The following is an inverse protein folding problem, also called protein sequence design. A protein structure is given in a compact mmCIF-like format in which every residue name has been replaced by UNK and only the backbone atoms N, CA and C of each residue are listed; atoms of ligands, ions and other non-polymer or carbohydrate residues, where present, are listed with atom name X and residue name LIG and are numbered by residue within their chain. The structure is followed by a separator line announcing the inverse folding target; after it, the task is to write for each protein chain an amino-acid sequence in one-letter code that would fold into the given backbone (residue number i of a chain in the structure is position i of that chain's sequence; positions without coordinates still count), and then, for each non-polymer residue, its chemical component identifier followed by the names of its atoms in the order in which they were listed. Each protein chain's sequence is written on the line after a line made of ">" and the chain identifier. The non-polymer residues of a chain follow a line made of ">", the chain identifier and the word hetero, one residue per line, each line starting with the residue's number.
data_IF_300637610636
#
_entry.id   IF_300637610636
#
_cell.length_a   1.000
_cell.length_b   1.000
_cell.length_c   1.000
_cell.angle_alpha   90.00
_cell.angle_beta   90.00
_cell.angle_gamma   90.00
#
_symmetry.space_group_name_H-M   'P 1'
#
loop_
_entity.id
_entity.type
_entity.pdbx_description
1 polymer ?
#
# COMPACT_ATOMS: atom_id res chain seq x y z
N UNK A 1 4.06 21.40 16.82
CA UNK A 1 5.01 20.59 16.58
C UNK A 1 5.45 20.27 17.93
N UNK A 2 4.80 19.41 19.04
CA UNK A 2 5.80 18.74 20.33
C UNK A 2 7.10 18.15 19.91
N UNK A 3 8.35 19.12 21.02
CA UNK A 3 9.18 18.39 21.10
C UNK A 3 9.82 16.77 21.35
N UNK A 4 10.44 16.23 20.89
CA UNK A 4 10.98 14.68 21.20
C UNK A 4 10.91 14.69 22.81
N UNK A 5 10.83 15.78 23.54
CA UNK A 5 11.46 15.54 25.00
C UNK A 5 10.18 15.83 25.49
N UNK A 6 8.91 17.12 24.67
CA UNK A 6 7.73 17.04 25.52
C UNK A 6 6.76 15.38 25.33
N UNK A 7 7.23 14.64 24.17
CA UNK A 7 6.41 13.19 23.75
C UNK A 7 6.62 12.50 25.05
N UNK A 8 8.78 12.59 25.32
CA UNK A 8 9.17 11.67 26.50
C UNK A 8 8.61 11.92 27.47
N UNK A 9 7.63 13.20 27.94
CA UNK A 9 6.96 13.45 29.40
C UNK A 9 5.95 12.61 29.59
N UNK A 10 5.37 12.35 28.52
CA UNK A 10 3.99 11.74 28.59
C UNK A 10 3.24 10.21 28.12
N UNK A 11 4.48 9.30 28.28
CA UNK A 11 4.92 8.15 28.02
C UNK A 11 4.74 7.45 29.42
N UNK A 12 3.33 6.42 29.56
CA UNK A 12 3.39 5.88 30.62
C UNK A 12 4.80 4.51 30.91
N UNK A 13 5.12 4.45 32.15
CA UNK A 13 6.17 3.20 32.60
C UNK A 13 6.80 2.38 31.96
N UNK A 14 4.91 1.92 31.09
CA UNK A 14 5.25 0.62 30.27
C UNK A 14 5.48 1.06 28.82
N UNK A 15 5.05 2.26 28.57
CA UNK A 15 5.67 2.47 27.38
C UNK A 15 7.08 3.32 26.90
N UNK A 16 7.54 3.90 28.22
CA UNK A 16 9.26 4.27 28.67
C UNK A 16 9.61 2.95 28.57
N UNK A 17 9.93 1.64 29.24
CA UNK A 17 10.67 0.57 29.18
C UNK A 17 10.47 -0.02 27.65
N UNK A 18 8.99 0.26 27.21
CA UNK A 18 8.85 -0.61 25.72
C UNK A 18 9.70 0.69 24.63
N UNK A 19 10.11 1.58 24.64
CA UNK A 19 10.61 2.27 23.87
C UNK A 19 11.87 2.20 23.87
N UNK A 20 12.96 2.19 25.57
CA UNK A 20 14.14 2.07 25.56
C UNK A 20 14.67 0.11 25.05
N UNK A 21 13.54 -0.90 24.76
CA UNK A 21 14.11 -1.96 24.34
C UNK A 21 13.81 -1.28 22.86
N UNK A 22 13.31 -0.63 22.29
CA UNK A 22 13.15 -0.04 20.61
C UNK A 22 14.65 0.38 20.42
N UNK A 23 14.77 1.32 21.24
CA UNK A 23 16.21 2.01 21.07
C UNK A 23 17.63 1.31 21.35
N UNK A 24 17.52 0.66 21.99
CA UNK A 24 18.73 -0.57 22.28
C UNK A 24 18.74 -1.22 21.01
N UNK A 25 17.82 -1.91 20.36
CA UNK A 25 17.43 -2.83 19.56
C UNK A 25 17.53 -1.99 17.85
N UNK A 26 17.53 -1.15 17.69
CA UNK A 26 17.66 0.12 16.83
C UNK A 26 19.60 0.39 16.89
N UNK A 27 19.90 0.86 18.11
CA UNK A 27 21.70 1.25 17.83
C UNK A 27 22.28 0.14 17.68
N UNK A 28 21.60 -1.72 18.36
CA UNK A 28 22.62 -2.66 18.19
C UNK A 28 22.42 -2.70 16.48
N UNK A 29 21.01 -3.35 15.74
CA UNK A 29 20.99 -3.80 14.33
C UNK A 29 20.82 -2.37 13.14
N UNK A 30 20.58 -1.44 13.52
CA UNK A 30 20.11 -0.35 12.37
C UNK A 30 21.45 0.78 12.23
N UNK A 31 21.50 1.32 10.95
CA UNK A 31 22.35 2.58 10.82
C UNK A 31 21.25 3.52 11.24
N UNK A 32 22.21 4.61 11.29
CA UNK A 32 21.60 5.72 11.59
C UNK A 32 20.71 6.59 10.20
N UNK A 33 19.88 7.03 10.21
CA UNK A 33 19.67 7.65 8.72
C UNK A 33 20.81 8.68 8.45
N UNK A 34 21.01 8.41 6.94
CA UNK A 34 21.73 9.53 6.08
C UNK A 34 21.19 10.58 6.08
N UNK A 35 22.17 11.86 5.51
CA UNK A 35 21.41 12.70 4.99
C UNK A 35 21.74 11.85 3.62
N UNK A 36 20.54 12.13 2.37
CA UNK A 36 20.36 11.81 1.11
C UNK A 36 19.93 12.78 0.96
N UNK A 37 20.22 13.24 -0.86
CA UNK A 37 20.07 14.00 -2.26
C UNK A 37 18.34 14.16 -1.69
N UNK A 38 18.17 15.47 -1.57
CA UNK A 38 16.63 15.91 -1.63
C UNK A 38 15.67 15.69 -2.77
N UNK A 39 16.24 15.04 -3.45
CA UNK A 39 16.06 14.88 -4.89
C UNK A 39 16.14 13.18 -5.32
N UNK A 40 17.04 12.67 -3.94
CA UNK A 40 16.38 10.65 -4.48
C UNK A 40 14.87 10.47 -4.88
N UNK A 41 15.28 9.40 -5.77
CA UNK A 41 14.18 9.20 -5.98
C UNK A 41 13.86 7.67 -5.18
N UNK A 42 12.49 7.05 -4.96
CA UNK A 42 11.96 6.20 -3.78
C UNK A 42 11.73 4.83 -4.59
N UNK A 43 12.16 5.20 -5.50
CA UNK A 43 11.97 3.82 -6.62
C UNK A 43 13.50 3.38 -7.50
N UNK A 44 13.28 2.30 -7.97
CA UNK A 44 14.80 1.88 -8.69
C UNK A 44 14.18 1.54 -10.36
N UNK A 45 15.28 2.46 -11.25
CA UNK A 45 14.85 2.20 -12.86
C UNK A 45 15.19 0.87 -13.48
N UNK A 46 16.27 -0.48 -12.32
CA UNK A 46 16.96 -1.19 -12.99
C UNK A 46 16.25 -2.62 -11.78
N UNK A 47 15.99 -3.32 -12.46
CA UNK A 47 15.70 -4.85 -11.94
C UNK A 47 16.38 -5.13 -10.95
N UNK A 48 17.85 -5.02 -11.12
CA UNK A 48 18.45 -5.29 -9.98
C UNK A 48 18.59 -4.21 -9.00
N UNK A 49 18.36 -3.24 -8.81
CA UNK A 49 18.24 -2.10 -8.00
C UNK A 49 17.26 -2.46 -7.21
N UNK A 50 15.87 -2.58 -8.11
CA UNK A 50 14.90 -2.99 -7.29
C UNK A 50 14.41 -4.17 -6.74
N UNK A 51 15.39 -5.15 -6.65
CA UNK A 51 15.40 -6.72 -6.31
C UNK A 51 16.43 -6.55 -4.92
N UNK A 52 17.27 -5.66 -5.11
CA UNK A 52 18.12 -5.79 -3.73
C UNK A 52 17.56 -4.38 -2.72
N UNK A 53 16.71 -3.43 -3.15
CA UNK A 53 15.62 -2.87 -1.95
C UNK A 53 14.73 -4.21 -1.74
N UNK A 54 13.79 -4.66 -2.38
CA UNK A 54 13.41 -5.97 -2.14
C UNK A 54 13.86 -6.84 -0.71
N UNK A 55 15.17 -7.29 -1.00
CA UNK A 55 16.02 -8.17 -0.21
C UNK A 55 16.59 -7.61 0.88
N UNK A 56 17.08 -6.41 0.49
CA UNK A 56 16.72 -5.28 2.18
C UNK A 56 15.89 -5.24 3.16
N UNK A 57 14.80 -4.93 2.38
CA UNK A 57 13.44 -4.90 3.32
C UNK A 57 13.04 -6.29 3.92
N UNK A 58 13.35 -7.51 3.07
CA UNK A 58 12.94 -8.89 3.71
C UNK A 58 14.28 -9.09 4.49
N UNK A 59 15.01 -8.76 4.76
CA UNK A 59 16.16 -8.98 5.68
C UNK A 59 16.08 -8.08 6.72
N UNK A 60 15.64 -6.94 6.56
CA UNK A 60 15.14 -6.40 7.75
C UNK A 60 13.95 -6.40 8.45
N UNK A 61 12.98 -7.15 7.72
CA UNK A 61 11.73 -7.78 8.35
C UNK A 61 12.40 -9.66 8.94
N UNK A 62 13.21 -9.79 8.53
CA UNK A 62 13.21 -10.97 9.55
C UNK A 62 14.66 -10.53 10.92
N UNK A 63 14.90 -9.67 10.65
CA UNK A 63 15.70 -9.14 11.90
C UNK A 63 14.58 -8.59 12.98
N UNK A 64 13.05 -8.40 12.75
CA UNK A 64 12.53 -8.01 13.65
C UNK A 64 11.54 -9.06 14.10
N UNK A 65 11.64 -9.99 13.03
CA UNK A 65 10.85 -11.01 13.74
C UNK A 65 11.72 -11.70 14.58
N UNK A 66 13.06 -12.31 14.35
CA UNK A 66 14.04 -12.68 15.04
C UNK A 66 14.25 -11.91 16.65
N UNK A 67 13.91 -11.28 16.64
CA UNK A 67 13.83 -9.76 17.90
C UNK A 67 11.90 -9.54 18.60
N UNK A 68 10.96 -10.38 18.07
CA UNK A 68 10.00 -10.10 18.24
C UNK A 68 9.39 -8.69 18.45
N UNK A 69 9.78 -7.86 17.75
CA UNK A 69 8.99 -6.80 16.50
C UNK A 69 8.63 -6.67 15.65
N UNK A 70 8.70 -8.30 15.00
CA UNK A 70 7.33 -8.11 14.37
C UNK A 70 6.17 -8.44 14.35
N UNK A 71 4.57 -8.17 13.82
CA UNK A 71 3.41 -8.30 14.69
C UNK A 71 3.66 -7.86 15.87
N UNK A 72 3.66 -6.82 16.39
CA UNK A 72 3.72 -6.61 18.00
C UNK A 72 2.04 -7.11 18.66
N UNK A 73 1.30 -6.88 17.66
CA UNK A 73 0.06 -6.35 17.80
C UNK A 73 -0.86 -8.20 17.55
N UNK A 74 -0.15 -9.02 17.21
CA UNK A 74 -0.14 -10.50 16.48
C UNK A 74 -0.69 -11.07 18.20
N UNK A 75 -1.36 -12.15 17.86
CA UNK A 75 -1.21 -13.55 19.11
C UNK A 75 0.17 -14.00 19.27
N UNK A 76 0.91 -14.63 19.86
CA UNK A 76 1.83 -15.18 20.92
C UNK A 76 1.98 -16.47 19.99
N UNK A 77 0.79 -17.03 19.78
CA UNK A 77 0.83 -18.62 19.01
C UNK A 77 0.69 -18.67 17.83
N UNK A 78 1.15 -17.45 17.22
CA UNK A 78 0.99 -17.20 15.96
C UNK A 78 2.71 -16.30 15.59
N UNK A 79 3.33 -16.57 16.50
CA UNK A 79 4.83 -15.90 16.58
C UNK A 79 4.58 -14.21 16.93
N UNK A 80 3.40 -13.65 17.20
CA UNK A 80 3.63 -12.52 17.30
C UNK A 80 3.94 -11.97 18.94
N UNK A 81 3.94 -10.98 19.02
CA UNK A 81 4.34 -10.52 20.95
C UNK A 81 2.85 -10.04 21.42
N UNK A 82 1.82 -10.13 20.81
CA UNK A 82 0.19 -10.41 21.86
C UNK A 82 0.15 -8.35 22.21
N UNK A 83 0.78 -7.71 21.88
CA UNK A 83 0.95 -6.47 22.68
C UNK A 83 -0.03 -5.66 22.04
N UNK A 84 0.20 -4.48 22.84
CA UNK A 84 -1.04 -3.33 21.79
C UNK A 84 -0.62 -2.57 20.98
N UNK A 85 -1.53 -1.48 20.34
CA UNK A 85 -1.37 -0.74 19.11
C UNK A 85 -0.34 0.59 19.25
N UNK A 86 -0.40 0.55 20.37
CA UNK A 86 0.73 2.06 20.99
C UNK A 86 1.97 1.32 20.67
N UNK A 87 2.33 0.37 20.73
CA UNK A 87 4.17 -0.39 20.63
C UNK A 87 4.13 -0.35 19.02
N UNK A 88 2.96 -0.59 18.09
CA UNK A 88 3.48 -0.12 16.78
C UNK A 88 3.54 1.35 16.36
N UNK A 89 2.92 2.11 17.45
CA UNK A 89 3.56 3.91 17.53
C UNK A 89 4.92 4.38 17.37
N UNK A 90 5.50 3.55 18.98
CA UNK A 90 6.43 3.90 19.21
C UNK A 90 7.73 3.24 18.41
N UNK A 91 7.48 2.09 17.78
CA UNK A 91 8.54 1.34 17.09
C UNK A 91 8.89 2.22 16.40
N UNK A 92 7.65 3.03 14.92
CA UNK A 92 7.47 3.57 14.05
C UNK A 92 8.21 5.41 14.52
N UNK A 93 7.89 5.82 15.61
CA UNK A 93 8.72 6.80 15.69
C UNK A 93 9.79 6.79 16.05
N UNK A 94 10.76 5.89 17.05
CA UNK A 94 12.28 5.63 17.01
C UNK A 94 12.76 5.13 16.11
N UNK A 95 12.09 4.40 14.83
CA UNK A 95 12.49 3.66 13.42
C UNK A 95 12.87 4.66 12.55
N UNK A 96 12.28 6.22 12.86
CA UNK A 96 12.02 7.41 11.52
C UNK A 96 13.44 7.65 11.68
N UNK A 97 14.51 7.43 12.59
CA UNK A 97 15.57 8.11 12.89
C UNK A 97 16.69 7.19 11.91
N UNK A 98 16.27 5.84 11.56
CA UNK A 98 16.98 5.07 10.90
C UNK A 98 16.53 5.11 9.79
N UNK A 99 18.02 4.15 8.74
CA UNK A 99 17.63 3.78 7.38
C UNK A 99 17.41 2.13 7.25
N UNK A 100 16.16 2.26 8.08
CA UNK A 100 15.43 0.77 8.18
C UNK A 100 14.27 0.76 7.56
N UNK A 101 13.79 -0.25 6.57
CA UNK A 101 12.46 -0.35 5.90
C UNK A 101 12.46 -1.60 5.52
N UNK A 102 11.08 -2.27 5.95
CA UNK A 102 10.70 -3.33 5.53
C UNK A 102 10.20 -3.27 3.98
N UNK A 103 9.79 -2.04 3.49
CA UNK A 103 9.63 -2.12 2.49
C UNK A 103 7.97 -2.43 1.65
N UNK A 104 8.23 -3.39 0.82
CA UNK A 104 6.85 -4.18 0.09
C UNK A 104 6.63 -4.61 1.24
N UNK A 105 7.79 -5.82 2.07
CA UNK A 105 6.53 -6.86 2.73
C UNK A 105 6.32 -5.95 4.08
N UNK A 106 5.98 -4.89 4.30
CA UNK A 106 5.25 -4.20 5.23
C UNK A 106 4.13 -3.88 4.89
N UNK A 107 3.83 -3.30 3.67
CA UNK A 107 2.25 -3.30 2.88
C UNK A 107 1.79 -4.63 2.87
N UNK A 108 2.27 -5.76 2.09
CA UNK A 108 2.00 -7.09 2.54
C UNK A 108 1.21 -7.80 4.12
N UNK A 109 1.62 -7.03 4.99
CA UNK A 109 1.49 -7.78 6.31
C UNK A 109 0.28 -6.81 6.59
N UNK A 110 0.35 -5.41 6.31
CA UNK A 110 -1.13 -4.41 6.83
C UNK A 110 -1.90 -4.76 6.00
N UNK A 111 -1.85 -5.54 4.81
CA UNK A 111 -3.14 -5.53 4.31
C UNK A 111 -3.59 -7.20 4.34
N UNK A 112 -2.44 -8.44 4.21
CA UNK A 112 -3.24 -9.75 3.95
C UNK A 112 -3.07 -10.17 5.76
N UNK A 113 -2.47 -10.14 6.98
CA UNK A 113 -2.65 -10.27 7.75
C UNK A 113 -3.68 -10.15 8.54
N UNK A 114 -4.47 -8.66 8.48
CA UNK A 114 -5.93 -8.77 9.09
C UNK A 114 -6.42 -9.42 8.36
N UNK A 115 -6.04 -9.91 6.84
CA UNK A 115 -7.81 -10.56 6.13
C UNK A 115 -7.42 -12.26 6.37
N UNK A 116 -5.91 -12.52 6.67
CA UNK A 116 -6.05 -13.65 7.52
C UNK A 116 -6.84 -13.65 8.61
N UNK A 117 -6.65 -13.10 9.91
CA UNK A 117 -7.14 -12.94 10.98
C UNK A 117 -8.10 -13.05 10.85
N UNK A 118 -8.92 -12.79 10.17
CA UNK A 118 -10.16 -12.85 10.18
C UNK A 118 -10.96 -13.53 9.40
N UNK A 119 -10.79 -14.16 8.06
CA UNK A 119 -11.32 -15.01 7.89
C UNK A 119 -10.72 -16.38 6.93
N UNK A 120 -9.02 -16.40 7.63
CA UNK A 120 -8.60 -18.01 7.74
C UNK A 120 -8.78 -18.74 8.77
N UNK A 121 -9.01 -19.84 8.41
CA UNK A 121 -8.73 -21.18 9.15
C UNK A 121 -7.82 -21.33 10.31
N UNK A 122 -8.24 -21.66 11.23
CA UNK A 122 -6.41 -21.38 12.50
C UNK A 122 -5.88 -22.62 11.63
N UNK A 123 -5.53 -23.63 11.02
CA UNK A 123 -4.49 -24.13 10.47
C UNK A 123 -4.07 -23.03 9.48
N UNK A 124 -4.48 -22.33 8.44
CA UNK A 124 -4.13 -21.44 7.73
C UNK A 124 -3.58 -19.89 8.01
N UNK A 125 -4.32 -19.41 9.19
CA UNK A 125 -3.39 -18.92 10.29
C UNK A 125 -1.64 -19.01 10.39
N UNK A 126 -1.93 -20.66 11.40
CA UNK A 126 -1.02 -21.09 11.99
C UNK A 126 0.62 -21.40 10.86
N UNK A 127 -0.11 -21.47 9.51
CA UNK A 127 1.15 -21.94 8.43
C UNK A 127 1.46 -20.22 7.87
N UNK A 128 0.51 -19.54 7.44
CA UNK A 128 0.81 -18.57 6.80
C UNK A 128 1.23 -17.54 7.65
N UNK A 129 0.72 -17.01 8.99
CA UNK A 129 0.89 -15.79 9.30
C UNK A 129 2.32 -15.69 10.10
N UNK A 130 2.87 -16.94 10.85
CA UNK A 130 4.63 -16.58 11.13
C UNK A 130 5.60 -16.84 10.01
N UNK A 131 5.24 -16.97 8.75
CA UNK A 131 5.61 -16.77 7.22
C UNK A 131 5.48 -15.68 6.51
N UNK A 132 4.65 -14.75 6.95
CA UNK A 132 4.02 -13.53 6.70
C UNK A 132 5.28 -12.09 7.34
N UNK A 133 5.21 -12.88 8.58
CA UNK A 133 5.40 -12.00 9.61
C UNK A 133 7.14 -11.90 9.37
N UNK A 134 8.20 -13.27 9.46
CA UNK A 134 9.06 -13.46 9.00
C UNK A 134 9.88 -13.04 7.84
N UNK A 135 8.75 -12.36 6.68
CA UNK A 135 9.19 -12.14 5.82
C UNK A 135 9.67 -13.68 4.79
N UNK A 136 9.32 -14.75 5.24
CA UNK A 136 9.48 -16.04 4.89
C UNK A 136 8.73 -15.85 3.36
N UNK A 137 7.51 -15.85 3.55
CA UNK A 137 6.45 -15.53 2.65
C UNK A 137 6.32 -14.25 1.90
N UNK A 138 6.39 -14.00 0.94
CA UNK A 138 6.01 -12.28 0.35
C UNK A 138 5.32 -12.68 -0.46
N UNK A 139 4.20 -11.77 -0.18
CA UNK A 139 2.85 -12.06 -1.16
C UNK A 139 2.85 -10.64 -1.90
N UNK A 140 2.18 -10.84 -3.13
CA UNK A 140 1.97 -9.96 -4.08
C UNK A 140 0.12 -10.22 -4.21
N UNK A 141 -0.20 -8.66 -4.45
CA UNK A 141 -1.84 -8.72 -4.40
C UNK A 141 -2.29 -8.98 -5.72
N UNK A 142 -2.97 -9.67 -6.61
CA UNK A 142 -3.25 -10.35 -7.81
C UNK A 142 -4.76 -10.14 -7.73
N UNK A 143 -5.72 -8.99 -8.11
CA UNK A 143 -6.57 -8.46 -8.24
C UNK A 143 -7.09 -7.87 -9.49
N UNK A 144 -6.57 -6.74 -9.94
CA UNK A 144 -6.83 -6.15 -11.15
C UNK A 144 -6.53 -6.78 -12.31
N UNK A 145 -7.32 -6.66 -13.15
CA UNK A 145 -7.52 -7.44 -14.47
C UNK A 145 -7.42 -6.21 -15.87
N UNK A 146 -6.95 -5.85 -16.57
CA UNK A 146 -7.03 -5.28 -17.97
C UNK A 146 -8.40 -4.95 -18.19
N UNK A 147 -9.41 -5.66 -18.20
CA UNK A 147 -10.57 -5.22 -17.75
C UNK A 147 -11.34 -5.24 -16.71
N UNK A 148 -10.96 -5.05 -15.60
CA UNK A 148 -11.37 -4.99 -14.36
C UNK A 148 -10.32 -4.73 -13.17
N UNK A 149 -10.57 -3.26 -13.35
CA UNK A 149 -10.40 -2.26 -12.13
C UNK A 149 -10.92 -1.74 -11.41
N UNK A 150 -11.66 -0.35 -11.46
CA UNK A 150 -12.21 0.24 -10.68
C UNK A 150 -13.64 -0.39 -10.27
N UNK A 151 -13.70 -1.35 -11.28
CA UNK A 151 -15.14 -2.53 -11.30
C UNK A 151 -14.74 -3.76 -11.03
N UNK A 152 -14.02 -3.84 -9.96
CA UNK A 152 -13.22 -5.20 -9.54
C UNK A 152 -14.01 -6.43 -9.17
N UNK A 153 -15.32 -6.07 -8.91
CA UNK A 153 -16.15 -7.28 -9.07
C UNK A 153 -16.30 -7.78 -10.61
N UNK A 154 -16.16 -6.86 -11.57
CA UNK A 154 -16.30 -7.33 -12.67
C UNK A 154 -15.30 -8.69 -13.18
N UNK A 155 -14.06 -9.12 -12.59
CA UNK A 155 -12.98 -9.51 -12.78
C UNK A 155 -13.24 -11.22 -13.44
N UNK A 156 -12.61 -11.46 -14.59
CA UNK A 156 -13.14 -12.90 -15.22
C UNK A 156 -12.02 -13.68 -15.21
N UNK A 157 -10.82 -13.58 -14.38
CA UNK A 157 -9.79 -14.85 -14.24
C UNK A 157 -10.74 -16.19 -13.86
N UNK A 158 -10.68 -17.07 -14.36
CA UNK A 158 -11.78 -18.48 -14.37
C UNK A 158 -11.22 -19.48 -13.80
N UNK A 159 -11.62 -19.64 -12.39
CA UNK A 159 -11.40 -21.04 -11.61
C UNK A 159 -12.57 -22.20 -11.82
N UNK A 160 -11.81 -23.12 -12.20
CA UNK A 160 -13.01 -24.29 -12.33
C UNK A 160 -12.17 -25.41 -11.56
N UNK A 161 -14.04 -26.00 -10.41
CA UNK A 161 -13.35 -27.04 -9.49
C UNK A 161 -12.51 -27.93 -10.26
N UNK A 162 -11.55 -28.86 -9.60
CA UNK A 162 -11.26 -30.28 -10.29
C UNK A 162 -10.71 -31.08 -9.06
N UNK A 163 -11.79 -31.99 -8.74
CA UNK A 163 -11.64 -32.54 -7.42
C UNK A 163 -11.48 -31.61 -6.30
N UNK A 164 -9.96 -31.82 -5.55
CA UNK A 164 -9.59 -31.08 -4.42
C UNK A 164 -9.13 -29.88 -4.62
N UNK A 165 -8.72 -29.35 -6.09
CA UNK A 165 -7.97 -28.37 -6.97
C UNK A 165 -8.84 -27.52 -7.71
N UNK A 166 -8.11 -26.30 -7.70
CA UNK A 166 -8.90 -25.48 -8.86
C UNK A 166 -7.70 -25.16 -9.81
N UNK A 167 -8.39 -25.49 -11.15
CA UNK A 167 -8.06 -25.30 -12.30
C UNK A 167 -7.94 -23.66 -13.10
N UNK A 168 -7.16 -22.94 -12.61
CA UNK A 168 -7.10 -21.43 -12.71
C UNK A 168 -6.22 -20.77 -14.41
N UNK A 169 -7.64 -20.07 -14.98
CA UNK A 169 -6.70 -19.34 -16.25
C UNK A 169 -7.39 -18.26 -16.39
N UNK A 170 -6.33 -17.35 -16.62
CA UNK A 170 -6.61 -15.47 -16.97
C UNK A 170 -5.36 -14.92 -16.69
N UNK A 171 -5.82 -13.62 -16.60
CA UNK A 171 -4.58 -12.47 -16.64
C UNK A 171 -4.97 -11.68 -15.50
N UNK A 172 -3.76 -11.13 -14.47
CA UNK A 172 -3.57 -9.86 -13.31
C UNK A 172 -2.77 -9.01 -14.19
N UNK A 173 -3.55 -7.96 -13.59
CA UNK A 173 -2.42 -6.82 -14.22
C UNK A 173 -2.22 -5.56 -12.65
N UNK A 174 -1.09 -4.98 -12.97
CA UNK A 174 -0.80 -3.71 -11.36
C UNK A 174 -0.70 -4.75 -10.50
N UNK A 175 0.14 -5.63 -10.77
CA UNK A 175 0.64 -6.71 -9.43
C UNK A 175 2.17 -6.11 -8.79
N UNK A 176 2.14 -5.06 -8.08
CA UNK A 176 3.24 -4.90 -7.46
C UNK A 176 4.27 -5.83 -6.82
N UNK A 177 5.41 -6.01 -7.13
CA UNK A 177 6.54 -6.92 -6.66
C UNK A 177 6.16 -8.26 -7.16
N UNK A 178 5.11 -8.52 -7.97
CA UNK A 178 5.20 -9.71 -7.93
C UNK A 178 6.21 -10.95 -8.74
N UNK A 179 7.59 -10.18 -9.31
CA UNK A 179 8.53 -10.93 -10.10
C UNK A 179 9.57 -11.31 -8.64
N UNK A 180 9.27 -10.34 -7.69
CA UNK A 180 10.00 -11.15 -6.42
C UNK A 180 9.55 -11.48 -5.79
N UNK A 181 7.98 -12.37 -5.44
CA UNK A 181 7.15 -12.57 -4.22
C UNK A 181 6.98 -13.97 -4.75
N UNK A 182 7.39 -14.96 -4.06
CA UNK A 182 6.95 -16.41 -3.82
C UNK A 182 5.24 -16.83 -3.76
N UNK A 183 4.41 -15.74 -2.87
CA UNK A 183 3.25 -16.49 -2.93
C UNK A 183 2.64 -15.03 -3.51
N UNK A 184 1.15 -15.36 -3.69
CA UNK A 184 0.13 -14.68 -4.19
C UNK A 184 -1.53 -14.56 -3.74
N UNK A 185 -2.00 -13.23 -2.99
CA UNK A 185 -3.21 -13.53 -3.22
C UNK A 185 -4.42 -12.92 -4.12
N UNK A 186 -5.07 -14.06 -4.58
CA UNK A 186 -5.44 -13.76 -6.00
C UNK A 186 -7.30 -13.80 -5.87
N UNK A 187 -7.79 -13.11 -6.76
CA UNK A 187 -9.23 -13.17 -7.08
C UNK A 187 -9.63 -14.06 -8.13
N UNK A 188 -10.31 -15.02 -7.86
CA UNK A 188 -10.90 -15.47 -9.58
C UNK A 188 -12.86 -15.94 -9.14
N UNK A 189 -12.85 -15.94 -10.70
CA UNK A 189 -14.32 -16.34 -10.69
C UNK A 189 -14.62 -17.69 -10.92
N UNK A 190 -15.18 -17.65 -9.90
CA UNK A 190 -15.74 -18.96 -9.23
C UNK A 190 -17.31 -19.94 -9.75
N UNK A 191 -17.79 -18.73 -9.74
CA UNK A 191 -19.67 -19.13 -10.18
C UNK A 191 -19.64 -18.21 -11.08
N UNK A 192 -20.21 -17.89 -12.19
CA UNK A 192 -20.72 -16.77 -13.21
C UNK A 192 -22.22 -16.40 -13.44
N UNK A 193 -22.63 -17.68 -12.55
CA UNK A 193 -24.04 -17.68 -12.91
C UNK A 193 -24.65 -16.94 -11.90
N UNK A 194 -24.23 -16.10 -11.16
CA UNK A 194 -25.03 -15.58 -10.12
C UNK A 194 -24.47 -13.90 -9.95
N UNK A 195 -24.86 -13.21 -9.05
CA UNK A 195 -24.59 -11.24 -9.45
C UNK A 195 -22.72 -11.76 -9.02
N UNK A 196 -22.12 -10.65 -9.58
CA UNK A 196 -21.09 -10.07 -9.29
C UNK A 196 -20.22 -10.10 -8.50
N UNK A 197 -20.38 -10.25 -7.32
CA UNK A 197 -19.91 -9.59 -6.05
C UNK A 197 -20.30 -11.63 -5.39
N UNK A 198 -21.03 -12.18 -6.09
CA UNK A 198 -21.49 -13.68 -5.27
C UNK A 198 -20.81 -14.57 -5.86
N UNK A 199 -20.02 -14.86 -6.80
CA UNK A 199 -19.34 -15.59 -7.51
C UNK A 199 -17.84 -15.59 -7.40
N UNK A 200 -17.08 -14.79 -6.99
CA UNK A 200 -15.86 -14.32 -6.62
C UNK A 200 -15.19 -15.26 -5.45
N UNK A 201 -14.15 -15.87 -5.81
CA UNK A 201 -13.45 -16.94 -4.29
C UNK A 201 -11.93 -15.92 -4.17
N UNK A 202 -11.50 -16.18 -2.83
CA UNK A 202 -10.09 -15.28 -2.69
C UNK A 202 -9.41 -16.34 -2.37
N UNK A 203 -8.00 -16.76 -3.13
CA UNK A 203 -6.90 -17.97 -2.76
C UNK A 203 -5.64 -17.54 -3.10
N UNK A 204 -5.08 -18.40 -2.38
CA UNK A 204 -3.66 -18.11 -1.96
C UNK A 204 -3.11 -18.66 -3.28
N UNK A 205 -1.91 -18.82 -3.59
CA UNK A 205 -1.79 -19.16 -4.70
C UNK A 205 0.22 -18.99 -4.69
N UNK A 206 0.90 -20.04 -5.01
CA UNK A 206 2.66 -20.54 -4.92
C UNK A 206 2.31 -19.77 -6.14
N UNK A 207 3.48 -18.60 -6.44
CA UNK A 207 3.91 -18.22 -7.70
C UNK A 207 4.66 -18.98 -8.58
N UNK A 208 5.45 -19.91 -7.75
CA UNK A 208 6.22 -21.20 -8.53
C UNK A 208 5.41 -22.29 -9.40
N UNK A 209 4.10 -21.98 -9.00
CA UNK A 209 3.28 -23.30 -9.71
C UNK A 209 3.15 -23.20 -11.00
N UNK A 210 3.25 -24.18 -11.78
CA UNK A 210 3.20 -25.02 -13.62
C UNK A 210 1.89 -23.53 -13.62
N UNK A 211 2.17 -23.14 -14.81
CA UNK A 211 1.70 -22.23 -15.63
C UNK A 211 1.02 -20.80 -14.98
N UNK A 212 2.16 -20.53 -14.08
CA UNK A 212 2.58 -19.32 -13.85
C UNK A 212 3.29 -18.34 -14.46
N UNK A 213 2.98 -17.19 -15.22
CA UNK A 213 3.80 -16.64 -15.69
C UNK A 213 3.98 -14.74 -15.39
N UNK A 214 5.09 -14.74 -14.85
CA UNK A 214 5.00 -13.15 -14.25
C UNK A 214 6.05 -12.37 -15.30
N UNK A 215 5.13 -11.21 -15.69
CA UNK A 215 6.00 -9.99 -16.97
C UNK A 215 5.99 -8.54 -16.44
N UNK A 216 7.26 -8.26 -15.93
CA UNK A 216 7.47 -6.96 -15.60
C UNK A 216 7.01 -5.91 -16.65
N UNK A 217 6.48 -4.89 -15.81
CA UNK A 217 5.92 -3.60 -16.79
C UNK A 217 6.45 -2.49 -16.40
N UNK A 218 6.93 -1.97 -17.80
CA UNK A 218 7.76 -0.80 -17.94
C UNK A 218 7.00 0.61 -17.46
N UNK A 219 6.87 1.13 -16.73
CA UNK A 219 6.04 2.05 -16.92
C UNK A 219 6.82 3.59 -17.60
N UNK A 220 5.99 4.85 -17.72
CA UNK A 220 6.49 6.11 -18.24
C UNK A 220 8.02 6.38 -17.45
N UNK A 221 7.84 6.27 -16.22
CA UNK A 221 8.78 6.93 -14.99
C UNK A 221 10.21 5.87 -14.89
N UNK A 222 10.23 4.68 -15.90
CA UNK A 222 11.64 4.21 -15.94
C UNK A 222 11.27 2.71 -14.71
N UNK A 223 10.27 3.16 -13.92
CA UNK A 223 10.51 2.10 -12.83
C UNK A 223 9.59 0.67 -13.64
N UNK A 224 9.51 -0.25 -13.01
CA UNK A 224 9.47 -1.89 -13.23
C UNK A 224 8.79 -2.67 -12.08
N UNK A 225 7.93 -1.79 -11.45
CA UNK A 225 7.53 -2.33 -10.04
C UNK A 225 6.30 -2.85 -10.38
N UNK A 226 5.48 -2.79 -11.51
CA UNK A 226 4.29 -3.11 -11.49
C UNK A 226 4.58 -4.42 -12.42
N UNK A 227 3.43 -5.53 -12.45
CA UNK A 227 3.67 -6.62 -13.56
C UNK A 227 2.34 -7.02 -13.74
N UNK A 228 2.38 -7.83 -15.07
CA UNK A 228 1.37 -8.44 -15.47
C UNK A 228 1.40 -9.99 -15.12
N UNK A 229 0.58 -11.09 -14.71
CA UNK A 229 0.74 -12.25 -13.98
C UNK A 229 -0.33 -13.11 -14.72
N UNK A 230 0.37 -14.24 -15.44
CA UNK A 230 -0.68 -15.19 -16.57
C UNK A 230 -1.13 -16.54 -15.60
N UNK A 231 -2.37 -16.95 -15.75
CA UNK A 231 -2.29 -18.23 -14.85
C UNK A 231 -2.86 -19.25 -16.79
N UNK A 232 -2.17 -19.92 -16.28
CA UNK A 232 -2.50 -21.37 -17.94
C UNK A 232 -2.51 -22.32 -16.79
N UNK A 233 -4.11 -22.52 -16.84
CA UNK A 233 -4.41 -24.53 -15.96
C UNK A 233 -3.92 -24.48 -14.80
N UNK A 234 -3.10 -23.37 -14.21
CA UNK A 234 -3.09 -23.44 -12.69
C UNK A 234 -3.79 -24.01 -12.08
N UNK A 235 -2.81 -24.90 -11.51
CA UNK A 235 -3.34 -25.69 -10.72
C UNK A 235 -3.09 -25.15 -8.91
N UNK A 236 -4.70 -25.32 -8.18
CA UNK A 236 -4.09 -24.25 -6.87
C UNK A 236 -5.14 -25.41 -5.61
N UNK A 237 -4.27 -26.19 -4.52
CA UNK A 237 -5.23 -26.54 -4.00
C UNK A 237 -6.66 -25.78 -3.16
N UNK A 238 -8.12 -26.72 -2.92
CA UNK A 238 -9.30 -26.14 -2.40
C UNK A 238 -8.98 -25.09 -0.90
N UNK A 239 -7.71 -26.23 -0.33
CA UNK A 239 -7.60 -25.25 1.07
C UNK A 239 -6.69 -24.06 1.01
N UNK A 240 -6.47 -23.76 -0.02
CA UNK A 240 -5.45 -22.30 -0.34
C UNK A 240 -6.87 -21.28 -0.16
N UNK A 241 -7.98 -21.46 -0.36
CA UNK A 241 -9.28 -20.85 -0.13
C UNK A 241 -8.97 -19.79 1.31
N UNK A 242 -9.13 -18.71 1.20
CA UNK A 242 -9.55 -18.19 2.43
C UNK A 242 -10.72 -17.48 2.63
N UNK A 243 -11.34 -18.18 3.57
CA UNK A 243 -13.09 -17.76 3.67
C UNK A 243 -13.97 -18.82 3.25
N UNK A 244 -14.85 -18.45 2.58
CA UNK A 244 -15.87 -19.38 1.47
C UNK A 244 -15.81 -18.95 0.35
N UNK A 245 -15.80 -20.50 -0.58
CA UNK A 245 -16.13 -20.38 -2.32
C UNK A 245 -17.12 -19.74 -2.52
N UNK A 246 -16.95 -18.70 -3.35
CA UNK A 246 -17.95 -17.69 -3.98
C UNK A 246 -18.27 -16.32 -2.83
N UNK A 247 -17.76 -16.78 -1.74
CA UNK A 247 -17.73 -15.41 -0.69
C UNK A 247 -16.58 -14.55 -0.74
N UNK A 248 -15.73 -14.54 -2.22
CA UNK A 248 -14.27 -14.08 -1.53
C UNK A 248 -14.46 -12.26 -1.52
N UNK A 249 -15.59 -11.60 -1.75
CA UNK A 249 -15.58 -10.72 -1.51
C UNK A 249 -15.49 -9.49 -0.09
N UNK A 250 -16.17 -10.71 0.72
CA UNK A 250 -15.71 -10.39 1.85
C UNK A 250 -13.87 -9.79 2.48
N UNK A 251 -13.06 -11.29 2.39
CA UNK A 251 -12.17 -11.27 2.59
C UNK A 251 -11.70 -9.88 1.18
N UNK A 252 -11.54 -10.03 0.41
CA UNK A 252 -11.18 -8.31 -0.17
C UNK A 252 -11.50 -6.68 0.23
N UNK A 253 -12.68 -6.94 0.89
CA UNK A 253 -13.47 -5.33 1.36
C UNK A 253 -11.69 -5.47 2.10
N UNK A 254 -11.44 -6.76 3.32
CA UNK A 254 -10.36 -6.32 4.00
C UNK A 254 -9.30 -5.96 3.92
N UNK A 255 -8.85 -6.38 3.00
CA UNK A 255 -7.46 -6.10 1.98
C UNK A 255 -8.08 -4.63 1.78
N UNK A 256 -8.79 -4.48 0.79
CA UNK A 256 -8.58 -2.89 0.21
C UNK A 256 -8.75 -1.57 1.14
N UNK A 257 -9.58 -1.85 2.46
CA UNK A 257 -9.37 -1.36 3.61
C UNK A 257 -8.30 -0.70 4.38
N UNK A 258 -7.76 -2.22 4.65
CA UNK A 258 -6.46 -2.25 5.05
C UNK A 258 -5.54 -1.06 4.38
N UNK A 259 -5.55 -1.65 2.58
CA UNK A 259 -4.53 -1.03 1.45
C UNK A 259 -4.76 0.59 1.97
N UNK A 260 -6.14 1.24 2.01
CA UNK A 260 -6.34 2.73 2.00
C UNK A 260 -6.21 3.22 3.40
N UNK A 261 -6.00 2.67 4.66
CA UNK A 261 -5.93 2.98 5.88
C UNK A 261 -3.81 3.00 5.35
N UNK A 262 -3.10 2.09 5.41
CA UNK A 262 -2.10 1.87 5.20
C UNK A 262 -1.66 3.17 4.07
N UNK A 263 -2.03 3.27 2.45
CA UNK A 263 -1.60 4.34 1.82
C UNK A 263 -1.82 5.95 2.39
N UNK A 264 -2.75 6.18 3.11
CA UNK A 264 -3.45 7.07 3.37
C UNK A 264 -2.26 7.49 5.12
N UNK A 265 -1.74 6.63 5.79
CA UNK A 265 -0.81 6.71 6.87
C UNK A 265 0.47 6.96 6.86
N UNK A 266 1.16 6.83 5.88
CA UNK A 266 2.73 6.79 4.91
C UNK A 266 3.06 8.08 4.04
N UNK A 267 3.24 9.15 5.01
CA UNK A 267 4.18 10.20 4.23
C UNK A 267 5.29 9.64 4.37
N UNK A 268 5.74 8.59 3.58
CA UNK A 268 7.12 7.75 3.50
C UNK A 268 8.11 8.85 2.27
N UNK A 269 7.93 9.63 1.74
CA UNK A 269 9.03 10.70 1.35
C UNK A 269 9.40 11.88 1.75
N UNK A 270 9.81 12.50 2.73
CA UNK A 270 9.84 13.70 2.93
C UNK A 270 8.83 14.39 3.08
N UNK A 271 8.51 16.17 3.16
CA UNK A 271 7.73 17.09 2.52
C UNK A 271 8.08 17.59 1.14
N UNK A 272 7.14 17.46 0.15
CA UNK A 272 7.30 17.71 -1.21
C UNK A 272 7.02 19.20 -0.70
N UNK A 273 6.44 19.81 -0.15
CA UNK A 273 6.63 21.31 -0.10
C UNK A 273 7.90 21.92 0.16
N UNK A 274 8.60 21.17 1.06
CA UNK A 274 10.26 21.58 1.20
C UNK A 274 11.09 21.43 -0.08
N UNK A 275 10.80 20.55 -0.46
CA UNK A 275 11.60 20.24 -2.00
C UNK A 275 11.44 21.07 -3.08
N UNK A 276 10.02 21.86 -2.85
CA UNK A 276 9.26 22.69 -3.91
C UNK A 276 10.00 24.16 -3.70
N UNK A 277 10.07 24.16 -2.28
CA UNK A 277 10.83 25.72 -2.07
C UNK A 277 12.91 25.35 -2.27
N UNK A 278 13.30 23.92 -2.14
CA UNK A 278 14.85 24.62 -2.67
C UNK A 278 14.84 24.22 -4.11
N UNK A 279 13.81 23.81 -4.95
CA UNK A 279 13.74 23.96 -6.27
C UNK A 279 13.32 25.94 -6.64
N UNK A 280 12.38 26.28 -5.38
CA UNK A 280 12.50 27.72 -6.05
C UNK A 280 13.60 28.45 -5.82
N UNK A 281 14.49 28.30 -5.03
CA UNK A 281 15.65 28.60 -4.58
C UNK A 281 16.87 28.61 -5.53
N UNK A 282 16.70 27.08 -6.23
CA UNK A 282 17.54 27.09 -7.43
C UNK A 282 17.52 27.75 -8.52
N UNK A 283 15.88 27.81 -8.80
CA UNK A 283 15.91 28.54 -10.44
C UNK A 283 15.77 30.09 -9.75
N UNK A 284 16.19 30.37 -8.47
CA UNK A 284 15.50 31.94 -8.53
C UNK A 284 14.28 32.94 -8.66
N UNK A 285 13.63 31.60 -8.01
CA UNK A 285 12.12 32.04 -8.40
C UNK A 285 11.58 32.45 -6.63
N UNK A 286 12.31 32.25 -6.07
CA UNK A 286 11.47 32.70 -4.63
C UNK A 286 11.31 34.09 -4.43
N UNK A 287 11.15 35.43 -5.34
CA UNK A 287 10.79 36.47 -4.96
C UNK A 287 9.57 36.42 -5.78
N UNK A 288 9.11 35.74 -7.16
CA UNK A 288 8.04 35.74 -7.97
C UNK A 288 6.94 35.34 -7.49
N UNK A 289 5.74 36.37 -7.29
CA UNK A 289 4.79 36.52 -6.45
C UNK A 289 4.04 35.13 -6.37
N UNK A 290 3.67 34.48 -7.61
CA UNK A 290 2.89 33.76 -8.42
C UNK A 290 3.05 32.68 -7.44
N UNK A 291 4.62 32.22 -7.69
CA UNK A 291 4.86 30.88 -7.02
C UNK A 291 4.98 30.89 -5.75
N UNK A 292 5.51 32.26 -5.04
CA UNK A 292 5.36 32.56 -3.52
C UNK A 292 3.74 31.77 -3.52
N UNK A 293 3.24 32.38 -3.99
CA UNK A 293 1.68 32.31 -3.35
C UNK A 293 1.25 30.01 -3.57
N UNK A 294 1.67 30.18 -4.80
CA UNK A 294 1.65 28.83 -4.60
C UNK A 294 2.31 27.85 -4.82
N UNK A 295 3.32 27.84 -3.23
CA UNK A 295 4.31 27.63 -2.47
C UNK A 295 3.25 27.43 -1.10
N UNK A 296 2.81 28.79 -0.89
CA UNK A 296 2.09 28.68 0.25
C UNK A 296 1.01 27.63 0.59
N UNK A 297 0.54 27.57 -0.70
CA UNK A 297 -0.92 26.66 -1.05
C UNK A 297 -0.35 24.90 -0.74
N UNK A 298 0.66 24.64 -1.44
CA UNK A 298 1.15 23.25 -0.92
C UNK A 298 1.55 23.34 0.44
N UNK A 299 2.45 24.39 1.25
CA UNK A 299 2.62 24.36 2.61
C UNK A 299 1.21 23.68 3.80
N UNK A 300 0.37 24.90 2.96
CA UNK A 300 -1.34 24.56 4.18
C UNK A 300 -1.75 23.25 3.45
N UNK A 301 -1.80 22.72 1.96
CA UNK A 301 -2.16 21.27 2.09
C UNK A 301 -1.37 20.52 2.42
N UNK A 302 0.26 20.10 2.68
CA UNK A 302 0.81 18.96 3.36
C UNK A 302 0.79 19.37 4.94
N UNK A 303 0.48 20.85 5.63
CA UNK A 303 0.08 21.06 7.17
C UNK A 303 -1.17 19.96 7.34
N UNK A 304 -2.24 20.21 6.51
CA UNK A 304 -3.73 19.74 6.67
C UNK A 304 -4.15 18.26 7.00
N UNK A 305 -3.19 17.65 5.76
CA UNK A 305 -3.10 16.45 5.46
C UNK A 305 -2.25 16.05 6.83
N UNK A 306 -1.25 16.67 7.13
CA UNK A 306 -0.52 16.37 8.87
C UNK A 306 -1.51 16.00 9.76
N UNK A 307 -2.36 17.43 10.14
CA UNK A 307 -3.22 17.23 10.97
C UNK A 307 -4.59 16.26 10.92
N UNK A 308 -5.02 15.62 9.53
CA UNK A 308 -5.78 15.08 8.83
C UNK A 308 -5.41 13.46 9.88
N UNK A 309 -4.57 13.29 9.58
CA UNK A 309 -3.73 12.13 10.22
C UNK A 309 -3.75 11.85 11.37
N UNK A 310 -3.14 13.12 12.21
CA UNK A 310 -2.95 12.95 13.81
C UNK A 310 -4.53 12.96 13.79
N UNK A 311 -5.30 13.51 13.70
CA UNK A 311 -6.78 13.36 14.23
C UNK A 311 -7.82 11.85 14.38
N UNK A 312 -6.69 11.32 12.91
CA UNK A 312 -7.45 9.98 12.92
C UNK A 312 -7.01 9.30 13.53
N UNK A 313 -5.65 9.14 13.75
CA UNK A 313 -4.38 7.97 14.94
C UNK A 313 -5.13 8.68 16.38
N UNK A 314 -5.36 9.66 16.37
CA UNK A 314 -5.97 9.87 18.03
C UNK A 314 -6.90 9.50 18.24
N UNK A 315 -8.25 9.23 17.64
CA UNK A 315 -9.23 8.94 17.82
C UNK A 315 -9.26 6.84 17.86
N UNK A 316 -8.32 6.52 16.73
CA UNK A 316 -8.00 5.14 17.10
C UNK A 316 -7.04 4.52 18.12
N UNK A 317 -5.80 5.57 18.69
CA UNK A 317 -5.93 5.21 20.04
C UNK A 317 -6.70 5.30 20.98
N UNK A 318 -7.92 5.84 21.00
CA UNK A 318 -9.25 6.17 22.02
C UNK A 318 -10.09 4.78 21.76
N UNK A 319 -10.03 4.20 20.65
CA UNK A 319 -10.98 3.17 20.39
C UNK A 319 -11.93 3.98 20.14
N UNK A 320 -12.08 5.34 19.50
CA UNK A 320 -13.28 5.69 18.52
C UNK A 320 -13.38 5.37 17.27
N UNK A 321 -14.38 5.80 16.85
CA UNK A 321 -14.96 6.26 15.30
C UNK A 321 -13.76 6.84 14.71
N UNK A 322 -13.17 7.17 14.07
CA UNK A 322 -12.59 8.31 13.29
C UNK A 322 -13.50 9.60 12.59
N UNK A 323 -12.69 10.83 13.30
CA UNK A 323 -13.75 11.80 12.62
C UNK A 323 -13.95 12.08 11.61
N UNK A 324 -13.36 11.36 10.99
CA UNK A 324 -13.55 11.45 9.10
C UNK A 324 -12.91 10.22 8.57
N UNK A 325 -13.58 9.76 7.20
CA UNK A 325 -13.34 8.73 6.59
C UNK A 325 -12.11 9.03 5.82
N UNK A 326 -11.53 7.50 5.66
CA UNK A 326 -10.07 7.62 5.01
C UNK A 326 -10.06 8.27 3.93
N UNK A 327 -10.87 7.94 3.15
CA UNK A 327 -10.77 8.18 1.31
C UNK A 327 -10.75 9.65 1.29
N UNK A 328 -11.41 10.42 2.72
CA UNK A 328 -10.47 11.84 2.28
C UNK A 328 -9.17 12.08 1.73
N UNK A 329 -8.22 11.23 3.29
CA UNK A 329 -6.64 11.46 2.59
C UNK A 329 -6.03 11.68 1.60
N UNK A 330 -6.47 9.74 1.46
CA UNK A 330 -6.32 9.12 -0.23
C UNK A 330 -6.29 10.52 -1.11
N UNK A 331 -7.84 10.80 -1.52
CA UNK A 331 -8.38 11.79 -2.11
C UNK A 331 -7.65 13.42 -2.28
N UNK A 332 -7.00 13.77 -0.59
CA UNK A 332 -6.22 14.97 -0.86
C UNK A 332 -4.72 14.64 -1.38
N UNK A 333 -4.32 13.42 -0.61
CA UNK A 333 -2.74 13.17 -1.43
C UNK A 333 -2.79 13.48 -2.96
N UNK A 334 -3.86 12.59 -3.35
CA UNK A 334 -3.54 12.38 -4.92
C UNK A 334 -3.64 13.73 -5.97
N UNK A 335 -4.64 14.44 -5.37
CA UNK A 335 -4.90 16.08 -5.71
C UNK A 335 -3.37 16.74 -5.48
N UNK A 336 -2.96 16.71 -4.43
CA UNK A 336 -1.91 17.54 -3.79
C UNK A 336 -0.90 16.72 -4.82
N UNK A 337 -0.53 15.69 -4.75
CA UNK A 337 0.74 15.10 -6.13
C UNK A 337 0.40 16.01 -7.41
N UNK A 338 -1.11 16.16 -8.06
CA UNK A 338 -1.33 16.92 -9.51
C UNK A 338 -0.77 18.36 -9.33
N UNK A 339 -1.21 18.98 -7.99
CA UNK A 339 -0.48 20.13 -7.70
C UNK A 339 1.16 20.85 -7.49
N UNK A 340 1.67 19.73 -6.85
CA UNK A 340 3.23 19.72 -6.63
C UNK A 340 4.07 19.54 -8.29
N UNK A 341 3.26 18.31 -8.51
CA UNK A 341 4.05 18.20 -9.59
C UNK A 341 4.01 19.39 -11.15
N UNK A 342 2.97 20.13 -10.99
CA UNK A 342 2.28 21.41 -11.75
C UNK A 342 3.80 22.54 -11.35
N UNK A 343 3.51 22.35 -10.11
CA UNK A 343 4.40 23.71 -9.26
C UNK A 343 5.72 23.29 -10.06
N UNK A 344 6.14 22.00 -9.13
CA UNK A 344 7.90 21.87 -10.22
C UNK A 344 7.95 22.17 -11.33
N UNK A 345 6.80 21.90 -12.10
CA UNK A 345 7.85 22.04 -13.59
C UNK A 345 7.65 23.35 -14.46
N UNK A 346 6.19 24.31 -13.25
CA UNK A 346 6.35 25.83 -13.54
C UNK A 346 7.59 26.74 -12.89
N UNK A 347 8.35 25.83 -12.03
CA UNK A 347 9.42 26.27 -11.35
C UNK A 347 10.47 26.37 -12.07
N UNK A 348 10.76 24.97 -12.80
CA UNK A 348 11.79 24.73 -13.80
C UNK A 348 12.03 25.03 -14.64
N UNK A 349 10.65 25.36 -15.26
CA UNK A 349 10.71 25.03 -17.36
C UNK A 349 11.20 24.04 -17.96
N UNK A 350 11.77 24.66 -19.42
CA UNK A 350 12.87 23.71 -19.57
C UNK A 350 13.48 23.01 -19.21
N UNK A 351 14.36 23.28 -18.03
CA UNK A 351 15.32 22.59 -17.40
C UNK A 351 14.31 21.41 -16.68
N UNK A 352 12.98 21.33 -16.30
CA UNK A 352 12.40 19.83 -15.56
C UNK A 352 12.02 18.69 -16.57
N UNK A 353 12.28 19.58 -18.38
CA UNK A 353 12.72 18.36 -19.29
C UNK A 353 13.74 17.26 -19.56
N UNK A 354 14.53 17.66 -19.11
CA UNK A 354 16.24 17.35 -19.52
C UNK A 354 16.55 16.26 -18.24
N UNK A 355 17.08 15.23 -18.42
CA UNK A 355 17.40 14.13 -17.63
C UNK A 355 18.85 14.08 -16.87
N UNK A 356 19.51 15.61 -16.86
CA UNK A 356 21.16 15.74 -16.51
C UNK A 356 21.11 15.34 -14.80
N UNK A 357 20.28 15.57 -14.39
CA UNK A 357 20.76 15.02 -12.98
C UNK A 357 19.56 14.41 -11.83
N UNK A 358 20.00 14.11 -10.75
CA UNK A 358 18.42 13.62 -9.66
C UNK A 358 17.63 14.34 -9.36
N UNK A 359 17.52 15.95 -9.75
CA UNK A 359 16.71 16.80 -9.61
C UNK A 359 15.94 16.99 -10.49
N UNK A 360 16.38 16.86 -11.88
CA UNK A 360 15.51 17.02 -13.31
C UNK A 360 14.55 15.22 -13.22
N UNK A 361 15.22 14.50 -12.73
CA UNK A 361 14.26 13.07 -12.57
C UNK A 361 13.56 12.83 -11.40
N UNK A 362 13.77 13.56 -10.40
CA UNK A 362 12.75 13.72 -9.77
C UNK A 362 11.86 14.57 -10.12
N UNK A 363 11.71 16.08 -10.69
CA UNK A 363 10.07 16.18 -11.34
C UNK A 363 9.93 15.58 -12.37
N UNK A 364 10.69 15.25 -13.41
CA UNK A 364 9.51 14.35 -13.99
C UNK A 364 9.08 13.03 -13.46
N UNK A 365 9.31 12.49 -12.23
CA UNK A 365 8.84 11.56 -11.41
C UNK A 365 7.46 12.17 -10.88
N UNK A 366 7.31 13.31 -10.37
CA UNK A 366 6.46 14.05 -9.92
C UNK A 366 5.68 14.48 -10.69
N UNK A 367 5.96 14.82 -12.16
CA UNK A 367 4.57 14.79 -13.21
C UNK A 367 4.20 14.16 -13.94
N UNK A 368 5.03 13.02 -14.11
CA UNK A 368 4.52 11.63 -14.67
C UNK A 368 4.29 10.57 -13.70
N UNK A 369 4.60 10.52 -12.31
CA UNK A 369 4.15 9.21 -11.58
C UNK A 369 2.81 10.14 -10.82
N UNK A 370 2.74 11.00 -10.80
CA UNK A 370 1.28 11.91 -9.91
C UNK A 370 -0.11 11.11 -10.59
N UNK A 371 -0.11 10.38 -11.61
CA UNK A 371 -0.98 9.96 -12.09
C UNK A 371 -1.37 8.71 -11.83
N UNK A 372 -0.41 7.76 -11.14
CA UNK A 372 -0.70 6.39 -10.47
C UNK A 372 -0.98 6.68 -9.19
N UNK A 373 -0.66 7.80 -8.31
CA UNK A 373 -1.38 7.96 -7.10
C UNK A 373 -2.94 8.27 -7.06
N UNK A 374 -3.42 8.83 -8.61
CA UNK A 374 -4.61 9.00 -8.78
C UNK A 374 -5.42 7.82 -9.43
N UNK A 375 -4.95 6.51 -9.55
CA UNK A 375 -5.65 5.56 -10.04
C UNK A 375 -5.61 4.64 -8.72
N UNK A 376 -4.63 4.14 -8.47
CA UNK A 376 -3.78 3.33 -7.58
C UNK A 376 -4.95 3.15 -6.20
N UNK A 377 -4.86 2.26 -4.96
CA UNK A 377 -6.16 2.23 -4.37
C UNK A 377 -7.31 2.94 -4.20
N UNK A 378 -8.04 2.64 -5.55
CA UNK A 378 -9.66 3.19 -5.81
C UNK A 378 -8.89 4.51 -6.55
N UNK A 379 -9.84 4.94 -7.93
CA UNK A 379 -9.38 6.24 -8.58
C UNK A 379 -9.95 7.28 -7.67
N UNK A 380 -9.79 8.73 -7.99
CA UNK A 380 -10.28 9.83 -6.99
C UNK A 380 -12.24 9.86 -7.01
N UNK A 381 -12.55 9.61 -8.19
CA UNK A 381 -14.08 9.16 -8.39
C UNK A 381 -14.12 8.15 -7.46
N UNK A 382 -14.07 6.95 -7.55
CA UNK A 382 -14.76 6.37 -6.49
C UNK A 382 -14.19 6.62 -5.26
N UNK A 383 -12.98 7.55 -4.99
CA UNK A 383 -13.06 8.09 -3.58
C UNK A 383 -13.97 9.28 -3.12
N UNK A 384 -14.36 10.16 -4.32
CA UNK A 384 -15.46 11.04 -4.35
C UNK A 384 -16.86 10.11 -4.17
N UNK A 385 -17.08 8.79 -4.69
CA UNK A 385 -18.15 8.33 -4.39
C UNK A 385 -18.15 7.75 -3.24
N UNK A 386 -17.08 7.20 -2.20
CA UNK A 386 -17.30 6.52 -1.44
C UNK A 386 -17.57 7.63 0.12
N UNK A 387 -16.77 9.08 -0.20
CA UNK A 387 -17.27 10.13 0.75
C UNK A 387 -18.55 10.48 0.04
N UNK A 388 -19.18 10.85 -0.73
CA UNK A 388 -20.81 11.18 -1.00
C UNK A 388 -21.71 9.99 -0.24
N UNK A 389 -21.44 8.41 -0.93
CA UNK A 389 -22.37 7.53 0.20
C UNK A 389 -22.05 7.32 1.27
N UNK A 390 -21.00 7.14 2.07
CA UNK A 390 -20.72 7.04 3.14
C UNK A 390 -20.78 8.01 4.57
N UNK A 391 -19.53 8.98 4.26
CA UNK A 391 -19.65 10.22 4.85
C UNK A 391 -20.50 11.28 4.91
N UNK A 392 -21.30 11.53 3.38
CA UNK A 392 -22.37 12.65 3.43
C UNK A 392 -23.79 12.04 3.22
N UNK A 393 -23.86 10.90 3.33
CA UNK A 393 -25.56 10.10 3.18
C UNK A 393 -25.56 10.27 1.92
N UNK A 394 -25.06 10.52 0.91
CA UNK A 394 -26.14 10.80 -0.82
C UNK A 394 -26.41 9.52 -1.12
N UNK A 395 -27.28 9.79 -1.86
CA UNK A 395 -27.95 8.47 -2.56
C UNK A 395 -26.57 7.93 -3.59
N UNK A 396 -27.19 6.50 -3.32
CA UNK A 396 -26.19 5.67 -4.16
C UNK A 396 -26.38 5.48 -5.73
N UNK A 397 -25.51 5.82 -6.91
CA UNK A 397 -26.12 5.88 -8.09
C UNK A 397 -26.91 4.99 -8.39
N UNK A 398 -27.50 4.68 -9.52
CA UNK A 398 -28.84 3.64 -9.83
C UNK A 398 -27.86 2.58 -11.07
N UNK A 399 -27.75 1.41 -10.20
CA UNK A 399 -26.56 0.58 -10.81
C UNK A 399 -28.18 -0.61 -11.24
N UNK A 400 -28.25 -0.72 -12.66
CA UNK A 400 -29.10 -1.72 -13.24
C UNK A 400 -27.92 -3.32 -13.36
N UNK A 401 -27.11 -3.30 -12.81
CA UNK A 401 -26.29 -4.82 -13.23
C UNK A 401 -26.24 -5.79 -11.69
N UNK A 402 -27.14 -4.93 -10.24
CA UNK A 402 -26.82 -5.81 -9.39
C UNK A 402 -27.31 -6.95 -9.11
N UNK A 403 -28.34 -7.20 -9.87
CA UNK A 403 -29.43 -8.75 -9.37
C UNK A 403 -29.25 -9.29 -10.71
N UNK A 404 -28.61 -9.26 -11.76
CA UNK A 404 -28.27 -10.03 -12.96
C UNK A 404 -26.90 -10.84 -12.94
N UNK A 405 -27.01 -12.00 -13.40
CA UNK A 405 -25.57 -13.10 -13.52
C UNK A 405 -24.44 -12.18 -14.13
N UNK A 406 -23.11 -12.55 -13.52
CA UNK A 406 -21.99 -11.91 -13.73
C UNK A 406 -21.87 -11.97 -15.34
N UNK A 407 -22.01 -13.56 -15.80
CA UNK A 407 -22.05 -13.69 -17.61
C UNK A 407 -22.74 -12.61 -17.93
N UNK A 408 -24.01 -12.27 -17.76
CA UNK A 408 -25.38 -11.65 -18.38
C UNK A 408 -24.99 -10.13 -18.76
N UNK A 409 -23.48 -9.57 -17.48
CA UNK A 409 -23.51 -7.95 -17.29
C UNK A 409 -22.93 -7.54 -18.91
N UNK A 410 -23.08 -6.66 -19.25
CA UNK A 410 -22.48 -6.05 -20.43
C UNK A 410 -21.09 -5.77 -20.19
N UNK A 411 -20.16 -5.94 -20.93
CA UNK A 411 -19.11 -5.76 -20.65
C UNK A 411 -18.30 -4.51 -22.12
N UNK A 412 -17.90 -3.73 -21.97
CA UNK A 412 -17.19 -2.53 -22.88
C UNK A 412 -16.10 -2.63 -23.32
#
# INVERSE_FOLDING_TARGET
>A
MTTTEERLSSDTPEQGEFREEVRAFLAANAQPKREVSPWALNFHTTEEGARAEFEKGRAWQRTLFDNRLAGLTYPTELSGRGGSPWMESIYREEAANYDVSSGFIASTIAMLGPTLMKHGTEEQKAQYVPRLLSGEYAFCQLFSEPGAGSDLAGLACKAVRDGDEFVVTGQKVWNSAAQFCNWGFLLVRTNPDVPKHKGITFILVDMHSAGVEVRPLVQPTGASHFNEVFFSETRIPVANVIGEINAGWGPTRTVMSNESAFIGGGHAGGSTHAKLVLLAQRFGRTDDPVIRQKLATTYSREWLLGVMGERIMAAVRRREVPPMDPSILKLFVAENRVVSGNLAMEITGAAGTATDDEMSLWVQNEVIGRFGISIGGGTNEVQKNNLSERALGLPKEMRNDHEIPWKDVPRS
#
